data_IF_802491388263
#
_entry.id   IF_802491388263
#
_cell.length_a   1.000
_cell.length_b   1.000
_cell.length_c   1.000
_cell.angle_alpha   90.00
_cell.angle_beta   90.00
_cell.angle_gamma   90.00
#
_symmetry.space_group_name_H-M   'P 1'
#
loop_
_entity.id
_entity.type
_entity.pdbx_description
1 polymer ?
#
# COMPACT_ATOMS: atom_id res chain seq x y z
N UNK A 1 -19.28 -8.46 1.71
CA UNK A 1 -18.62 -10.05 1.77
C UNK A 1 -17.69 -9.98 0.63
N UNK A 2 -16.34 -10.69 0.32
CA UNK A 2 -15.50 -10.38 -0.83
C UNK A 2 -16.26 -11.01 -2.04
N UNK A 3 -16.49 -10.13 -2.83
CA UNK A 3 -17.46 -10.38 -4.15
C UNK A 3 -16.41 -10.52 -5.39
N UNK A 4 -16.34 -10.73 -6.36
CA UNK A 4 -15.99 -10.64 -7.40
C UNK A 4 -17.01 -10.69 -8.65
N UNK A 5 -17.34 -9.43 -9.24
CA UNK A 5 -18.54 -9.74 -10.10
C UNK A 5 -18.29 -9.70 -11.37
N UNK A 6 -16.95 -10.02 -11.94
CA UNK A 6 -17.09 -10.49 -13.31
C UNK A 6 -16.80 -12.06 -13.19
N UNK A 7 -17.10 -12.91 -12.15
CA UNK A 7 -17.37 -14.58 -12.17
C UNK A 7 -18.44 -14.86 -11.85
N UNK A 8 -18.76 -15.84 -12.32
CA UNK A 8 -20.35 -16.55 -12.38
C UNK A 8 -20.69 -16.76 -11.00
N UNK A 9 -22.10 -16.81 -10.45
CA UNK A 9 -22.94 -16.60 -9.66
C UNK A 9 -22.29 -17.48 -8.23
N UNK A 10 -21.88 -18.77 -9.07
CA UNK A 10 -21.17 -20.30 -7.91
C UNK A 10 -19.71 -19.89 -7.75
N UNK A 11 -19.05 -18.62 -8.30
CA UNK A 11 -17.59 -18.71 -7.95
C UNK A 11 -17.76 -16.57 -7.76
N UNK A 12 -18.96 -16.73 -7.37
CA UNK A 12 -18.64 -15.27 -7.15
C UNK A 12 -17.99 -14.94 -5.58
N UNK A 13 -18.44 -15.99 -4.53
CA UNK A 13 -18.02 -15.48 -3.14
C UNK A 13 -16.43 -16.17 -2.92
N UNK A 14 -15.41 -14.80 -3.21
CA UNK A 14 -14.02 -15.35 -3.44
C UNK A 14 -13.44 -16.26 -2.34
N UNK A 15 -14.12 -16.55 -0.94
CA UNK A 15 -13.66 -17.16 -0.05
C UNK A 15 -14.29 -18.60 -0.34
N UNK A 16 -15.63 -19.11 -0.54
CA UNK A 16 -16.18 -20.11 -1.02
C UNK A 16 -15.37 -20.61 -2.56
N UNK A 17 -15.07 -19.94 -2.98
CA UNK A 17 -14.21 -20.48 -4.80
C UNK A 17 -12.88 -20.80 -4.08
N UNK A 18 -12.65 -19.74 -3.35
CA UNK A 18 -10.56 -20.26 -3.10
C UNK A 18 -10.56 -21.88 -1.70
N UNK A 19 -11.99 -21.65 -1.30
CA UNK A 19 -11.86 -22.92 -0.52
C UNK A 19 -11.86 -24.54 -0.94
N UNK A 20 -12.84 -24.17 -2.53
CA UNK A 20 -12.69 -25.78 -3.41
C UNK A 20 -11.20 -25.46 -4.41
N UNK A 21 -10.73 -24.73 -4.54
CA UNK A 21 -9.28 -24.60 -5.69
C UNK A 21 -7.91 -24.97 -4.67
N UNK A 22 -8.14 -24.40 -3.13
CA UNK A 22 -7.18 -24.88 -2.31
C UNK A 22 -6.65 -26.15 -2.40
N UNK A 23 -8.14 -26.97 -2.11
CA UNK A 23 -8.10 -28.33 -2.12
C UNK A 23 -7.52 -29.13 -3.39
N UNK A 24 -6.87 -28.63 -4.05
CA UNK A 24 -6.16 -29.57 -5.03
C UNK A 24 -4.68 -28.45 -5.15
N UNK A 25 -3.70 -29.03 -5.68
CA UNK A 25 -2.04 -28.46 -5.95
C UNK A 25 -2.77 -27.96 -7.33
N UNK A 26 -2.82 -28.54 -8.24
CA UNK A 26 -2.83 -28.44 -9.64
C UNK A 26 -3.98 -27.51 -9.94
N UNK A 27 -5.28 -27.23 -9.65
CA UNK A 27 -5.88 -26.47 -9.39
C UNK A 27 -5.56 -24.95 -8.96
N UNK A 28 -5.29 -24.99 -7.83
CA UNK A 28 -4.11 -23.90 -7.00
C UNK A 28 -3.60 -23.75 -7.69
N UNK A 29 -2.31 -24.11 -8.46
CA UNK A 29 -1.44 -23.64 -9.51
C UNK A 29 -1.74 -22.88 -10.46
N UNK A 30 -2.77 -23.85 -11.23
CA UNK A 30 -3.69 -22.92 -12.49
C UNK A 30 -4.64 -21.44 -12.35
N UNK A 31 -4.46 -21.49 -10.70
CA UNK A 31 -5.56 -19.74 -10.69
C UNK A 31 -4.31 -19.22 -9.69
N UNK A 32 -3.24 -19.52 -9.72
CA UNK A 32 -2.19 -18.16 -9.29
C UNK A 32 -2.40 -16.93 -10.53
N UNK A 33 -2.32 -15.85 -10.26
CA UNK A 33 -2.08 -14.33 -11.03
C UNK A 33 -0.87 -15.03 -12.45
N UNK A 34 -0.76 -14.78 -13.55
CA UNK A 34 -0.15 -14.78 -14.32
C UNK A 34 1.00 -13.59 -14.68
N UNK A 35 0.79 -12.80 -13.47
CA UNK A 35 1.44 -11.81 -13.45
C UNK A 35 2.71 -11.94 -12.77
N UNK A 36 2.51 -13.27 -11.40
CA UNK A 36 3.52 -13.34 -10.95
C UNK A 36 4.08 -15.04 -11.71
N UNK A 37 5.29 -14.95 -11.60
CA UNK A 37 6.05 -15.92 -12.06
C UNK A 37 6.87 -16.57 -11.43
N UNK A 38 5.77 -17.58 -11.71
CA UNK A 38 5.55 -19.59 -10.96
C UNK A 38 6.50 -19.92 -11.03
N UNK A 39 7.81 -19.59 -10.50
CA UNK A 39 8.55 -20.99 -10.57
C UNK A 39 8.28 -22.07 -9.33
N UNK A 40 9.06 -23.45 -9.06
CA UNK A 40 8.88 -23.97 -8.21
C UNK A 40 9.02 -23.87 -6.90
N UNK A 41 10.09 -22.97 -6.45
CA UNK A 41 10.62 -22.37 -5.21
C UNK A 41 9.22 -21.46 -5.07
N UNK A 42 9.15 -20.38 -5.65
CA UNK A 42 8.03 -19.63 -5.43
C UNK A 42 6.69 -20.78 -5.22
N UNK A 43 6.18 -21.72 -6.11
CA UNK A 43 4.87 -21.79 -5.83
C UNK A 43 4.78 -22.47 -4.36
N UNK A 44 5.82 -23.17 -3.86
CA UNK A 44 6.53 -23.50 -2.44
C UNK A 44 6.12 -22.54 -1.03
N UNK A 45 6.08 -21.28 -1.21
CA UNK A 45 5.84 -20.09 -0.65
C UNK A 45 4.20 -20.01 -0.58
N UNK A 46 4.17 -19.45 -2.18
CA UNK A 46 2.37 -19.84 -2.38
C UNK A 46 1.60 -20.71 -1.46
N UNK A 47 1.73 -22.22 -1.58
CA UNK A 47 1.31 -23.16 -0.85
C UNK A 47 1.23 -22.57 0.35
N UNK A 48 2.21 -21.99 0.91
CA UNK A 48 2.19 -21.76 2.51
C UNK A 48 1.20 -20.99 2.64
N UNK A 49 1.34 -19.59 1.99
CA UNK A 49 0.11 -18.71 2.10
C UNK A 49 -1.33 -19.10 1.90
N UNK A 50 -1.57 -19.83 0.48
CA UNK A 50 -2.81 -20.60 0.62
C UNK A 50 -3.00 -21.44 1.68
N UNK A 51 -2.19 -22.21 2.51
CA UNK A 51 -2.86 -23.41 3.57
C UNK A 51 -3.35 -22.15 4.57
N UNK A 52 -2.55 -21.07 4.53
CA UNK A 52 -2.74 -19.89 5.68
C UNK A 52 -3.92 -19.26 5.66
N UNK A 53 -3.89 -18.55 4.39
CA UNK A 53 -5.43 -18.26 4.39
C UNK A 53 -6.76 -19.08 4.21
N UNK A 54 -6.52 -20.30 4.12
CA UNK A 54 -7.18 -21.47 4.59
C UNK A 54 -8.07 -21.22 6.03
N UNK A 55 -6.84 -21.09 6.44
CA UNK A 55 -7.30 -21.19 8.05
C UNK A 55 -7.94 -19.74 8.69
N UNK A 56 -7.27 -18.63 8.03
CA UNK A 56 -7.99 -17.29 7.79
C UNK A 56 -9.47 -17.16 7.31
N UNK A 57 -9.84 -17.44 6.77
CA UNK A 57 -10.96 -17.42 6.13
C UNK A 57 -11.94 -18.72 6.53
N UNK A 58 -11.44 -19.38 7.68
CA UNK A 58 -12.62 -20.72 8.26
C UNK A 58 -13.65 -20.15 8.42
N UNK A 59 -15.47 -20.35 8.50
CA UNK A 59 -16.24 -20.05 8.18
C UNK A 59 -16.89 -19.91 9.84
N UNK A 60 -15.65 -20.91 10.92
CA UNK A 60 -16.05 -21.07 12.15
C UNK A 60 -14.83 -20.05 12.58
N UNK A 61 -15.25 -18.95 13.79
CA UNK A 61 -14.14 -17.68 14.54
C UNK A 61 -13.01 -18.48 15.16
N UNK A 62 -13.21 -19.77 15.86
CA UNK A 62 -12.80 -20.53 16.78
C UNK A 62 -11.82 -21.48 15.92
N UNK A 63 -11.71 -21.54 14.98
CA UNK A 63 -11.06 -22.02 13.36
C UNK A 63 -9.70 -21.00 13.03
N UNK A 64 -9.89 -20.32 13.48
CA UNK A 64 -8.90 -19.09 12.99
C UNK A 64 -7.81 -18.72 13.77
N UNK A 65 -6.72 -18.28 13.20
CA UNK A 65 -5.79 -18.63 14.16
C UNK A 65 -5.75 -16.95 14.76
N UNK A 66 -4.47 -16.88 15.18
CA UNK A 66 -4.30 -15.57 16.17
C UNK A 66 -3.33 -14.56 15.18
N UNK A 67 -3.66 -13.28 15.19
CA UNK A 67 -2.81 -12.54 14.02
C UNK A 67 -1.44 -12.99 14.61
N UNK A 68 -0.79 -12.78 15.55
CA UNK A 68 0.39 -13.53 16.06
C UNK A 68 0.89 -14.48 15.08
N UNK A 69 0.27 -15.67 15.44
CA UNK A 69 0.53 -16.70 14.02
C UNK A 69 0.05 -16.52 12.87
N UNK A 70 -0.76 -16.09 12.39
CA UNK A 70 -0.32 -15.27 10.74
C UNK A 70 1.14 -14.48 10.65
N UNK A 71 0.93 -13.64 11.17
CA UNK A 71 2.09 -13.20 11.34
C UNK A 71 3.72 -13.78 11.64
N UNK A 72 3.69 -14.83 11.91
CA UNK A 72 4.71 -15.77 12.34
C UNK A 72 4.85 -16.37 11.26
N UNK A 73 4.08 -16.87 10.36
CA UNK A 73 3.93 -17.61 8.86
C UNK A 73 4.73 -16.72 7.94
N UNK A 74 3.98 -15.50 8.16
CA UNK A 74 4.31 -14.88 6.87
C UNK A 74 5.79 -13.98 7.11
N UNK A 75 6.39 -14.19 8.20
CA UNK A 75 7.53 -13.03 7.84
C UNK A 75 8.73 -13.57 7.74
N UNK A 76 9.22 -14.89 7.61
CA UNK A 76 10.16 -15.68 7.07
C UNK A 76 9.76 -15.54 5.05
N UNK A 77 8.45 -15.29 4.61
CA UNK A 77 8.23 -15.15 3.12
C UNK A 77 8.51 -14.12 2.45
N UNK A 78 8.55 -12.80 3.72
CA UNK A 78 8.26 -12.03 3.36
C UNK A 78 9.90 -10.73 3.00
N UNK A 79 10.16 -10.60 1.59
CA UNK A 79 11.57 -9.68 1.58
C UNK A 79 10.61 -8.12 2.13
N UNK A 80 11.59 -7.26 2.20
CA UNK A 80 11.35 -5.83 2.93
C UNK A 80 11.10 -5.15 1.59
N UNK A 81 9.70 -4.59 1.74
CA UNK A 81 8.69 -4.17 0.67
C UNK A 81 9.54 -2.78 0.89
N UNK A 82 9.75 -2.25 -0.72
CA UNK A 82 10.39 -0.72 -1.14
C UNK A 82 9.55 -0.30 -1.75
N UNK A 83 8.83 0.64 -1.49
CA UNK A 83 7.93 1.68 -1.95
C UNK A 83 9.18 2.13 -3.48
N UNK A 84 7.78 2.19 -4.62
CA UNK A 84 8.15 1.70 -6.18
C UNK A 84 8.99 3.36 -6.32
N UNK A 85 9.03 4.51 -5.45
CA UNK A 85 9.17 5.46 -5.80
C UNK A 85 9.55 6.37 -4.28
N UNK A 86 11.07 6.03 -4.05
CA UNK A 86 12.31 6.66 -3.58
C UNK A 86 13.28 7.44 -4.47
N UNK A 87 13.05 7.27 -5.70
CA UNK A 87 13.97 7.75 -6.97
C UNK A 87 12.20 8.66 -7.39
N UNK A 88 13.78 10.08 -7.15
CA UNK A 88 12.95 11.40 -7.89
C UNK A 88 11.14 11.62 -8.03
N UNK A 89 10.61 11.67 -7.36
CA UNK A 89 9.66 13.19 -6.92
C UNK A 89 10.71 14.72 -6.99
N UNK A 90 10.94 15.09 -7.78
CA UNK A 90 11.67 16.40 -8.00
C UNK A 90 10.53 16.92 -6.55
N UNK A 91 11.22 17.06 -5.30
CA UNK A 91 10.64 17.81 -4.47
C UNK A 91 10.52 19.31 -4.60
N UNK A 92 8.98 19.53 -4.77
CA UNK A 92 8.32 20.92 -5.23
C UNK A 92 8.33 21.01 -3.76
N UNK A 93 9.02 21.32 -2.73
CA UNK A 93 9.16 22.04 -1.56
C UNK A 93 9.87 23.49 -1.64
N UNK A 94 9.83 24.02 -0.22
CA UNK A 94 9.66 25.63 -0.11
C UNK A 94 11.34 25.33 -0.14
N UNK A 95 12.17 26.16 -0.97
CA UNK A 95 13.92 25.99 -0.85
C UNK A 95 14.21 26.94 0.42
N UNK A 96 14.48 26.47 1.42
CA UNK A 96 15.01 27.30 2.60
C UNK A 96 16.27 27.68 2.54
N UNK A 97 16.90 27.87 0.98
CA UNK A 97 18.04 28.24 1.06
C UNK A 97 18.11 29.65 0.85
N UNK A 98 16.81 30.15 0.64
CA UNK A 98 16.41 32.16 0.12
C UNK A 98 16.00 32.35 1.81
N UNK A 99 16.34 33.53 1.85
CA UNK A 99 15.93 34.50 3.25
C UNK A 99 14.38 34.70 3.50
N UNK A 100 13.70 34.66 4.46
CA UNK A 100 12.43 34.32 4.68
C UNK A 100 12.09 35.58 4.34
N UNK A 101 12.44 36.96 3.83
CA UNK A 101 12.07 38.35 3.38
C UNK A 101 12.08 38.18 2.24
N UNK A 102 13.07 37.79 1.83
CA UNK A 102 13.20 37.61 0.11
C UNK A 102 11.74 36.85 -0.51
N UNK A 103 11.75 35.75 -0.23
CA UNK A 103 10.99 35.05 -0.38
C UNK A 103 9.42 35.59 -0.19
N UNK A 104 9.10 36.31 0.97
CA UNK A 104 8.30 37.38 1.10
C UNK A 104 7.47 38.48 -0.23
N UNK A 105 8.95 39.34 -0.56
CA UNK A 105 8.86 39.95 -1.77
C UNK A 105 8.31 39.40 -3.04
N UNK A 106 9.20 37.86 -2.87
CA UNK A 106 8.72 37.22 -4.14
C UNK A 106 7.12 36.93 -4.44
N UNK A 107 6.42 36.48 -3.61
CA UNK A 107 4.73 36.31 -2.91
C UNK A 107 4.53 37.60 -3.58
N UNK A 108 4.45 38.69 -2.91
CA UNK A 108 4.25 39.91 -2.96
C UNK A 108 4.00 40.84 -4.59
N UNK A 109 5.39 40.20 -5.03
CA UNK A 109 5.55 40.37 -6.40
C UNK A 109 4.97 39.95 -7.76
N UNK A 110 4.40 38.70 -7.33
CA UNK A 110 3.51 37.58 -7.94
C UNK A 110 2.46 38.06 -7.93
N UNK A 111 1.49 38.62 -6.50
CA UNK A 111 0.56 38.90 -6.62
C UNK A 111 0.03 40.32 -7.00
N UNK A 112 0.84 41.15 -7.55
CA UNK A 112 0.66 42.46 -8.41
C UNK A 112 0.31 42.08 -9.57
N UNK A 113 0.07 41.15 -10.38
CA UNK A 113 -0.27 41.39 -11.89
C UNK A 113 -1.25 40.56 -12.00
N UNK A 114 -2.02 41.08 -12.84
CA UNK A 114 -3.55 40.87 -12.67
C UNK A 114 -3.68 39.96 -13.95
N UNK A 115 -4.11 38.62 -13.46
CA UNK A 115 -4.35 37.56 -14.28
C UNK A 115 -6.23 37.49 -13.79
N UNK A 116 -6.54 38.47 -14.34
CA UNK A 116 -8.07 37.54 -14.44
C UNK A 116 -8.57 36.47 -15.29
N UNK A 117 -8.48 35.47 -14.74
CA UNK A 117 -8.60 33.99 -14.72
C UNK A 117 -9.32 33.37 -13.89
N UNK A 118 -10.63 33.01 -14.21
CA UNK A 118 -11.91 32.74 -13.77
C UNK A 118 -11.18 31.40 -12.85
N UNK A 119 -12.62 31.42 -11.88
CA UNK A 119 -12.50 30.69 -10.12
C UNK A 119 -12.76 28.88 -10.78
N UNK A 120 -11.50 28.35 -10.46
CA UNK A 120 -11.40 26.68 -10.57
C UNK A 120 -10.45 26.62 -9.31
N UNK A 121 -11.02 26.15 -8.02
CA UNK A 121 -11.28 25.65 -6.85
C UNK A 121 -9.52 24.99 -6.45
N UNK A 122 -8.64 26.00 -6.34
CA UNK A 122 -6.94 25.55 -5.68
C UNK A 122 -7.33 24.52 -4.59
N UNK A 123 -7.27 23.61 -4.77
CA UNK A 123 -6.44 22.44 -3.77
C UNK A 123 -4.96 22.87 -3.68
N UNK A 124 -4.61 23.72 -3.92
CA UNK A 124 -2.87 23.83 -3.40
C UNK A 124 -2.40 25.25 -1.80
N UNK A 125 -3.54 25.08 -0.77
CA UNK A 125 -3.02 25.89 0.47
C UNK A 125 -2.48 24.97 1.27
N UNK A 126 -2.09 23.75 0.78
CA UNK A 126 -0.69 23.22 2.20
C UNK A 126 0.21 23.23 1.22
N UNK A 127 1.40 24.12 1.90
CA UNK A 127 2.68 23.95 1.34
C UNK A 127 3.11 22.27 1.50
N UNK A 128 4.30 21.77 0.47
CA UNK A 128 4.73 20.81 0.92
C UNK A 128 5.31 20.32 2.43
N UNK A 129 5.41 19.52 2.65
CA UNK A 129 5.90 19.40 4.32
C UNK A 129 7.80 19.73 3.83
N UNK A 130 7.76 19.69 5.26
CA UNK A 130 9.81 20.52 5.14
C UNK A 130 10.87 19.31 5.43
N UNK A 131 11.28 19.22 4.49
CA UNK A 131 12.79 18.24 4.82
C UNK A 131 13.01 18.16 5.94
N UNK A 132 13.32 17.36 6.56
CA UNK A 132 13.81 16.81 8.07
C UNK A 132 12.85 17.24 8.72
N UNK A 133 11.22 17.50 9.09
CA UNK A 133 10.73 17.84 9.55
C UNK A 133 10.39 16.51 10.75
N UNK A 134 10.32 15.11 10.38
CA UNK A 134 10.26 14.10 11.45
C UNK A 134 11.48 13.43 11.74
N UNK A 135 12.99 13.97 11.48
CA UNK A 135 14.08 13.32 11.64
C UNK A 135 14.42 13.87 13.55
N UNK A 136 13.12 14.77 13.65
CA UNK A 136 13.41 15.42 15.29
C UNK A 136 12.35 14.90 16.25
N UNK A 137 11.51 13.91 15.84
CA UNK A 137 10.60 13.10 16.42
C UNK A 137 11.52 11.93 16.67
N UNK A 138 12.70 11.72 17.70
CA UNK A 138 12.92 10.55 18.41
C UNK A 138 12.35 10.11 19.18
N UNK A 139 11.48 9.27 19.82
CA UNK A 139 10.72 9.20 21.01
C UNK A 139 11.83 8.55 21.86
N UNK A 140 12.85 9.34 22.54
CA UNK A 140 13.25 8.64 23.48
C UNK A 140 12.84 9.48 24.88
N UNK A 141 11.89 9.96 24.94
CA UNK A 141 11.44 11.10 25.91
C UNK A 141 10.06 10.74 26.48
N UNK A 142 9.78 9.85 26.73
CA UNK A 142 8.11 9.38 27.23
C UNK A 142 7.75 8.70 28.20
N UNK A 143 7.71 9.47 29.16
CA UNK A 143 7.50 8.91 30.81
C UNK A 143 6.12 8.09 30.73
#
# INVERSE_FOLDING_TARGET
>A
MALDEDRPEESRYLAAWFWRIKSNKETLRAAIDLALDVKDEKFKSISVIAELAGHCTAREPNQRPDMSHAVNVLAPLVEKWKSLDDDTEEYCGIDYSVPLNQMVKGWQEAEGKDLSLDLADSKSSIPARPTGFADSITSADGR
#
